data_IF_700157114022
#
_entry.id   IF_700157114022
#
_cell.length_a   1.000
_cell.length_b   1.000
_cell.length_c   1.000
_cell.angle_alpha   90.00
_cell.angle_beta   90.00
_cell.angle_gamma   90.00
#
_symmetry.space_group_name_H-M   'P 1'
#
loop_
_entity.id
_entity.type
_entity.pdbx_description
1 polymer ?
#
# COMPACT_ATOMS: atom_id res chain seq x y z
N UNK A 1 11.38 11.44 -2.59
CA UNK A 1 11.05 9.97 -2.69
C UNK A 1 9.63 10.56 -3.43
N UNK A 2 8.91 10.16 -4.59
CA UNK A 2 7.70 10.57 -5.56
C UNK A 2 6.31 10.34 -4.13
N UNK A 3 5.70 11.08 -3.77
CA UNK A 3 4.45 11.06 -3.31
C UNK A 3 3.44 9.59 -3.54
N UNK A 4 3.22 9.39 -4.73
CA UNK A 4 2.72 8.16 -5.12
C UNK A 4 3.47 7.28 -4.71
N UNK A 5 4.28 6.66 -4.25
CA UNK A 5 4.53 5.75 -3.88
C UNK A 5 4.76 5.34 -2.16
N UNK A 6 4.97 6.41 -1.55
CA UNK A 6 4.50 6.83 -0.12
C UNK A 6 2.95 6.33 0.15
N UNK A 7 2.01 7.12 -0.53
CA UNK A 7 1.02 6.30 -0.84
C UNK A 7 0.34 5.25 -0.91
N UNK A 8 1.24 4.04 -1.75
CA UNK A 8 1.52 3.01 -2.58
C UNK A 8 1.66 2.29 -1.34
N UNK A 9 2.63 2.83 -0.23
CA UNK A 9 3.07 1.83 0.85
C UNK A 9 1.86 1.95 2.24
N UNK A 10 1.27 2.85 2.23
CA UNK A 10 0.44 3.02 3.59
C UNK A 10 -0.74 2.34 2.24
N UNK A 11 -1.26 2.50 1.69
CA UNK A 11 -2.38 1.39 0.91
C UNK A 11 -2.45 0.18 0.83
N UNK A 12 -1.50 -0.31 0.63
CA UNK A 12 -0.62 -1.49 0.77
C UNK A 12 -0.82 -2.63 2.50
N UNK A 13 -0.19 -1.46 3.49
CA UNK A 13 -0.21 -1.57 4.80
C UNK A 13 -1.89 -1.56 5.33
N UNK A 14 -2.51 -1.05 4.96
CA UNK A 14 -3.88 -0.89 5.56
C UNK A 14 -4.80 -1.75 4.76
N UNK A 15 -4.69 -2.51 3.42
CA UNK A 15 -5.27 -3.75 2.93
C UNK A 15 -4.90 -4.83 3.48
N UNK A 16 -3.52 -5.09 3.59
CA UNK A 16 -2.80 -6.11 4.28
C UNK A 16 -3.37 -6.50 6.07
N UNK A 17 -3.59 -4.95 6.89
CA UNK A 17 -3.70 -5.53 7.66
C UNK A 17 -5.52 -5.72 8.21
N UNK A 18 -6.59 -5.30 7.27
CA UNK A 18 -7.55 -5.40 7.14
C UNK A 18 -7.98 -6.83 6.80
N UNK A 19 -7.47 -7.36 5.54
CA UNK A 19 -7.54 -8.49 4.97
C UNK A 19 -7.20 -10.05 5.95
N UNK A 20 -5.97 -9.84 6.41
CA UNK A 20 -5.62 -10.21 7.82
C UNK A 20 -6.63 -9.97 9.23
N UNK A 21 -7.12 -9.52 9.45
CA UNK A 21 -7.96 -8.97 10.69
C UNK A 21 -9.65 -9.61 10.13
N UNK A 22 -9.43 -9.49 8.89
CA UNK A 22 -10.81 -10.59 8.61
C UNK A 22 -10.86 -12.10 8.25
N UNK A 23 -9.17 -12.44 8.52
CA UNK A 23 -9.28 -14.07 7.97
C UNK A 23 -8.95 -14.84 9.38
N UNK A 24 -8.48 -14.06 10.09
CA UNK A 24 -7.80 -14.60 11.30
C UNK A 24 -9.14 -14.54 12.25
N UNK A 25 -8.93 -15.85 13.36
CA UNK A 25 -10.38 -15.90 14.51
C UNK A 25 -9.71 -16.28 15.44
N UNK A 26 -9.76 -15.28 16.80
CA UNK A 26 -9.50 -15.93 17.84
C UNK A 26 -9.62 -17.33 18.42
N UNK A 27 -11.29 -17.54 18.00
CA UNK A 27 -12.04 -18.64 18.33
C UNK A 27 -11.43 -19.55 18.08
N UNK A 28 -11.10 -19.64 16.93
CA UNK A 28 -10.20 -20.31 16.04
C UNK A 28 -8.80 -20.81 16.35
N UNK A 29 -8.05 -20.25 17.71
CA UNK A 29 -7.13 -20.48 18.45
C UNK A 29 -5.78 -19.53 17.70
N UNK A 30 -6.11 -18.71 17.15
CA UNK A 30 -5.20 -17.58 16.45
C UNK A 30 -4.63 -16.80 17.34
N UNK A 31 -3.08 -17.00 17.96
CA UNK A 31 -2.53 -15.55 18.98
C UNK A 31 -2.46 -14.33 17.92
N UNK A 32 -1.97 -13.43 18.55
CA UNK A 32 -1.52 -12.15 18.48
C UNK A 32 -0.59 -12.34 17.51
N UNK A 33 0.71 -12.92 18.11
CA UNK A 33 1.93 -13.29 16.96
C UNK A 33 1.51 -13.69 15.59
N UNK A 34 0.46 -14.71 15.46
CA UNK A 34 0.36 -15.40 14.15
C UNK A 34 -0.25 -13.97 13.75
N UNK A 35 -1.32 -13.03 14.42
CA UNK A 35 -1.48 -11.83 13.42
C UNK A 35 -0.78 -10.46 13.13
N UNK A 36 0.66 -11.05 13.57
CA UNK A 36 1.49 -9.83 13.16
C UNK A 36 2.88 -10.28 11.79
N UNK A 37 2.78 -11.92 12.31
CA UNK A 37 2.99 -12.38 11.35
C UNK A 37 2.68 -12.97 9.93
N UNK A 38 1.20 -12.82 9.65
CA UNK A 38 0.54 -13.44 8.80
C UNK A 38 0.59 -11.81 8.05
N UNK A 39 0.27 -10.67 9.11
CA UNK A 39 0.15 -9.66 8.44
C UNK A 39 1.75 -9.10 7.52
N UNK A 40 2.54 -9.75 7.95
CA UNK A 40 4.24 -9.23 7.62
C UNK A 40 3.83 -9.75 6.06
N UNK A 41 3.46 -11.13 5.59
CA UNK A 41 3.75 -11.78 4.44
C UNK A 41 2.68 -11.50 3.98
N UNK A 42 1.49 -10.92 4.35
CA UNK A 42 0.57 -10.56 3.09
C UNK A 42 0.91 -8.78 2.73
N UNK A 43 1.37 -8.60 4.04
CA UNK A 43 1.89 -7.02 3.26
C UNK A 43 3.03 -7.08 2.26
N UNK A 44 4.14 -7.98 2.40
CA UNK A 44 4.81 -8.06 1.08
C UNK A 44 4.14 -8.30 -0.10
N UNK A 45 3.12 -8.70 -0.36
CA UNK A 45 2.16 -9.39 -1.83
C UNK A 45 1.53 -8.36 -1.75
N UNK A 46 1.15 -7.59 -1.11
CA UNK A 46 -0.10 -6.37 -1.13
C UNK A 46 1.18 -5.13 -2.07
N UNK A 47 2.05 -5.50 -1.71
CA UNK A 47 3.13 -4.14 -1.73
C UNK A 47 3.79 -4.64 -3.51
N UNK A 48 3.69 -5.95 -4.00
CA UNK A 48 3.94 -6.38 -5.15
C UNK A 48 3.26 -6.20 -5.87
N UNK A 49 1.88 -6.11 -5.49
CA UNK A 49 0.54 -5.91 -6.27
C UNK A 49 -0.12 -4.16 -6.53
N UNK A 50 0.17 -3.48 -5.81
CA UNK A 50 0.11 -1.66 -5.60
C UNK A 50 1.21 -1.61 -6.85
N UNK A 51 2.27 -1.49 -6.40
CA UNK A 51 3.95 -1.63 -7.81
C UNK A 51 3.82 -2.03 -8.75
N UNK A 52 2.72 -3.47 -9.10
CA UNK A 52 3.27 -3.53 -10.09
C UNK A 52 4.23 -4.90 -10.53
N UNK A 53 4.72 -4.86 -9.89
CA UNK A 53 6.27 -6.00 -9.48
C UNK A 53 5.62 -7.02 -10.47
N UNK A 54 5.90 -8.42 -11.01
CA UNK A 54 5.79 -9.31 -11.45
C UNK A 54 4.67 -9.61 -12.36
N UNK A 55 3.92 -8.34 -12.77
CA UNK A 55 3.11 -8.33 -13.24
C UNK A 55 3.63 -8.41 -14.85
N UNK A 56 3.00 -8.56 -16.03
CA UNK A 56 3.76 -8.86 -17.39
C UNK A 56 2.80 -7.50 -17.76
N UNK A 57 2.25 -6.40 -17.11
CA UNK A 57 1.75 -4.96 -17.80
C UNK A 57 2.67 -3.87 -17.11
N UNK A 58 3.07 -3.38 -18.09
CA UNK A 58 4.21 -1.78 -17.52
C UNK A 58 4.10 -1.27 -16.28
N UNK A 59 5.41 -1.45 -15.96
CA UNK A 59 5.50 -0.87 -14.76
C UNK A 59 4.32 0.45 -13.99
N UNK A 60 3.37 0.01 -12.88
CA UNK A 60 2.70 1.03 -12.71
C UNK A 60 2.80 3.02 -12.59
N UNK A 61 2.60 3.63 -13.30
CA UNK A 61 2.58 5.19 -13.43
C UNK A 61 1.85 5.15 -12.40
N UNK A 62 2.38 5.26 -10.99
CA UNK A 62 1.80 5.81 -9.57
C UNK A 62 1.91 6.89 -9.67
N UNK A 63 1.19 7.85 -10.60
CA UNK A 63 0.58 9.29 -10.48
C UNK A 63 1.64 10.04 -10.72
N UNK A 64 1.91 10.37 -12.03
CA UNK A 64 1.95 11.39 -12.81
C UNK A 64 3.30 12.30 -12.95
N UNK A 65 4.39 11.71 -12.26
CA UNK A 65 5.63 12.38 -12.44
C UNK A 65 6.62 11.61 -12.28
N UNK A 66 7.07 10.81 -13.68
CA UNK A 66 8.61 10.83 -14.16
C UNK A 66 9.78 10.22 -12.90
N UNK A 67 8.96 9.22 -12.02
CA UNK A 67 9.64 8.34 -11.16
C UNK A 67 9.78 7.15 -11.70
N UNK A 68 10.54 6.63 -12.28
CA UNK A 68 10.50 5.33 -12.98
C UNK A 68 10.58 3.90 -11.73
N UNK A 69 9.93 3.02 -12.91
CA UNK A 69 9.06 1.59 -12.36
C UNK A 69 9.66 1.30 -10.87
N UNK A 70 9.21 1.05 -9.92
CA UNK A 70 9.51 0.13 -8.83
C UNK A 70 9.94 -1.26 -9.16
N UNK A 71 11.00 -1.61 -8.65
CA UNK A 71 11.41 -2.55 -8.90
C UNK A 71 11.79 -3.46 -7.70
N UNK A 72 11.44 -5.29 -7.61
CA UNK A 72 11.66 -5.72 -6.53
C UNK A 72 13.14 -5.80 -6.24
N UNK A 73 13.93 -5.82 -4.96
CA UNK A 73 15.07 -5.30 -5.17
C UNK A 73 15.32 -5.85 -3.46
N UNK A 74 15.34 -7.16 -3.12
CA UNK A 74 15.33 -8.36 -2.14
C UNK A 74 17.18 -7.68 -1.52
N UNK A 75 17.45 -7.81 -0.45
CA UNK A 75 18.97 -7.76 0.37
C UNK A 75 18.75 -8.77 1.29
N UNK A 76 19.76 -10.08 0.70
CA UNK A 76 19.99 -10.93 2.00
C UNK A 76 18.79 -11.61 2.28
N UNK A 77 17.40 -12.04 1.48
CA UNK A 77 16.54 -12.64 1.80
C UNK A 77 15.38 -11.76 2.96
N UNK A 78 15.75 -10.17 3.20
CA UNK A 78 15.36 -9.25 3.21
C UNK A 78 14.11 -8.67 2.38
N UNK A 79 12.95 -8.75 2.51
CA UNK A 79 11.72 -8.05 1.37
C UNK A 79 12.22 -6.85 0.79
N UNK A 80 12.25 -6.26 -0.15
CA UNK A 80 12.73 -5.15 -0.60
C UNK A 80 12.46 -4.28 -2.00
N UNK A 81 12.06 -3.22 -2.14
CA UNK A 81 11.36 -2.32 -3.32
C UNK A 81 12.62 -1.68 -3.69
N UNK A 82 12.86 -0.83 -4.67
CA UNK A 82 13.90 0.17 -5.43
C UNK A 82 13.09 0.68 -5.84
N UNK A 83 13.14 2.06 -5.79
CA UNK A 83 12.80 3.23 -6.45
C UNK A 83 13.47 4.26 -7.03
N UNK A 84 14.40 4.13 -8.16
CA UNK A 84 15.54 5.00 -8.14
C UNK A 84 16.96 4.79 -7.63
N UNK A 85 17.27 5.33 -6.56
CA UNK A 85 18.60 5.19 -5.54
C UNK A 85 18.23 4.68 -4.14
N UNK A 86 16.57 5.10 -4.14
CA UNK A 86 16.10 4.35 -2.73
C UNK A 86 15.64 2.82 -2.50
N UNK A 87 16.17 2.13 -1.62
CA UNK A 87 15.89 0.64 -1.79
C UNK A 87 14.99 0.89 -0.29
N UNK A 88 13.87 0.13 -0.30
CA UNK A 88 12.98 0.38 0.85
C UNK A 88 12.95 -1.56 1.29
N UNK A 89 13.13 -1.91 2.58
CA UNK A 89 13.65 -3.07 3.38
C UNK A 89 12.35 -3.10 4.37
N UNK A 90 11.30 -4.09 3.69
CA UNK A 90 10.38 -4.18 4.92
C UNK A 90 11.20 -4.98 6.41
N UNK A 91 10.40 -4.48 7.52
CA UNK A 91 10.64 -4.88 8.91
C UNK A 91 9.25 -4.99 9.69
N UNK A 92 9.07 -6.04 10.04
CA UNK A 92 8.24 -6.50 11.39
C UNK A 92 9.06 -5.13 12.82
N UNK A 93 8.18 -4.78 13.37
CA UNK A 93 8.42 -4.68 14.81
C UNK A 93 7.58 -4.96 15.97
N UNK A 94 7.54 -4.56 17.12
CA UNK A 94 6.68 -5.28 18.01
C UNK A 94 6.11 -3.56 18.14
N UNK A 95 4.35 -3.09 18.21
CA UNK A 95 3.52 -2.30 18.66
C UNK A 95 4.28 -0.71 19.48
N UNK A 96 3.78 0.70 19.36
CA UNK A 96 4.78 1.53 19.84
C UNK A 96 6.68 1.15 19.95
N UNK A 97 6.42 -0.07 19.68
CA UNK A 97 8.36 -0.43 19.76
C UNK A 97 9.11 0.11 19.09
N UNK A 98 9.14 0.94 17.82
CA UNK A 98 8.94 1.30 16.31
C UNK A 98 10.88 2.15 16.86
N UNK A 99 10.89 2.98 18.23
CA UNK A 99 11.78 4.07 18.40
C UNK A 99 12.79 3.07 19.20
N UNK A 100 12.20 2.23 20.05
CA UNK A 100 13.32 1.24 20.90
C UNK A 100 13.98 0.18 19.79
N UNK A 101 13.58 0.22 18.66
CA UNK A 101 14.64 -1.34 18.14
C UNK A 101 15.87 -1.20 18.30
N UNK A 102 16.46 -2.28 18.65
CA UNK A 102 17.86 -2.79 19.11
C UNK A 102 18.50 -3.27 17.70
N UNK A 103 19.03 -2.34 16.58
CA UNK A 103 19.55 -2.73 15.21
C UNK A 103 20.65 -3.25 15.48
N UNK A 104 21.60 -3.20 17.06
CA UNK A 104 22.95 -3.99 17.19
C UNK A 104 22.62 -5.84 17.40
N UNK A 105 21.00 -6.11 17.86
CA UNK A 105 20.56 -7.46 18.03
C UNK A 105 19.92 -7.66 16.53
N UNK A 106 20.05 -7.07 15.51
CA UNK A 106 18.96 -7.68 14.27
C UNK A 106 20.29 -8.79 13.53
N UNK A 107 19.30 -8.73 12.45
CA UNK A 107 19.97 -9.85 11.54
C UNK A 107 21.40 -8.97 10.92
N UNK A 108 22.98 -9.53 10.23
CA UNK A 108 23.94 -8.98 10.03
C UNK A 108 23.27 -8.39 8.67
N UNK A 109 21.98 -8.58 7.88
CA UNK A 109 21.63 -7.72 6.76
C UNK A 109 21.12 -6.02 7.82
N UNK A 110 20.24 -6.45 8.31
CA UNK A 110 20.32 -4.96 8.81
C UNK A 110 21.15 -4.31 9.65
N UNK A 111 21.63 -4.93 10.30
CA UNK A 111 23.12 -4.36 10.88
C UNK A 111 23.96 -3.75 10.25
N UNK A 112 24.24 -4.32 8.87
CA UNK A 112 24.89 -3.20 7.90
C UNK A 112 24.12 -2.02 7.26
N UNK A 113 22.82 -2.25 7.08
CA UNK A 113 21.72 -1.53 6.39
C UNK A 113 22.49 0.16 7.57
N UNK A 114 21.83 -0.50 9.06
CA UNK A 114 22.28 0.11 10.35
C UNK A 114 23.57 1.17 10.07
N UNK A 115 24.67 0.50 9.20
CA UNK A 115 25.73 1.00 9.35
C UNK A 115 26.27 2.15 8.38
N UNK A 116 25.02 2.10 7.45
CA UNK A 116 25.27 3.20 6.27
C UNK A 116 25.49 4.41 6.81
N UNK A 117 26.98 4.65 6.33
CA UNK A 117 27.11 6.59 6.75
C UNK A 117 26.65 7.32 6.62
N UNK A 118 25.78 7.98 7.34
CA UNK A 118 24.69 9.26 7.01
C UNK A 118 25.72 10.40 6.81
N UNK A 119 25.71 10.91 5.87
CA UNK A 119 26.09 12.26 5.25
C UNK A 119 25.54 13.38 5.73
N UNK A 120 25.65 14.30 6.32
CA UNK A 120 25.05 15.23 7.17
C UNK A 120 23.46 15.43 6.21
N UNK A 121 22.22 15.74 7.11
CA UNK A 121 20.51 15.93 6.81
C UNK A 121 20.37 15.75 5.20
N UNK A 122 19.17 14.67 5.07
CA UNK A 122 18.52 14.95 4.08
C UNK A 122 16.96 15.02 4.16
N UNK A 123 16.90 15.72 5.56
CA UNK A 123 15.82 16.94 5.37
C UNK A 123 15.85 18.20 4.55
N UNK A 124 16.97 18.33 4.14
CA UNK A 124 17.27 19.33 3.43
C UNK A 124 17.95 19.17 1.72
N UNK A 125 17.18 18.16 1.10
CA UNK A 125 17.43 17.44 -0.51
C UNK A 125 16.38 16.80 -0.91
N UNK A 126 15.40 16.95 -0.30
CA UNK A 126 13.93 16.67 -1.31
C UNK A 126 13.80 18.26 -1.72
N UNK A 127 14.72 17.92 -2.82
CA UNK A 127 14.94 18.72 -3.84
C UNK A 127 13.49 18.75 -4.79
N UNK A 128 12.57 19.27 -5.18
CA UNK A 128 10.95 19.53 -5.78
C UNK A 128 11.47 19.63 -7.45
N UNK A 129 12.62 19.11 -7.84
CA UNK A 129 13.20 19.69 -9.12
C UNK A 129 13.87 20.36 -9.51
N UNK A 130 15.19 20.57 -9.75
CA UNK A 130 15.83 21.04 -10.01
C UNK A 130 18.04 20.65 -9.74
N UNK A 131 18.03 19.87 -11.22
CA UNK A 131 19.73 20.05 -11.55
C UNK A 131 20.75 19.29 -10.80
N UNK A 132 21.20 18.39 -11.30
CA UNK A 132 22.87 18.08 -11.64
C UNK A 132 23.69 17.96 -10.55
N UNK A 133 23.84 17.17 -9.62
CA UNK A 133 25.70 16.75 -9.47
C UNK A 133 25.69 15.68 -9.41
N UNK A 134 26.51 14.99 -10.40
CA UNK A 134 27.73 14.27 -10.67
C UNK A 134 27.44 12.63 -9.93
N UNK A 135 27.63 11.69 -11.29
CA UNK A 135 28.80 10.18 -11.30
C UNK A 135 28.58 9.63 -10.18
N UNK A 136 27.19 8.22 -10.88
CA UNK A 136 27.07 6.94 -9.57
C UNK A 136 27.53 6.78 -8.69
N UNK A 137 27.08 7.02 -7.67
CA UNK A 137 27.19 6.42 -6.33
C UNK A 137 25.80 6.25 -5.41
N UNK A 138 26.08 4.58 -4.36
CA UNK A 138 25.58 3.99 -3.40
C UNK A 138 24.08 4.18 -3.14
N UNK A 139 23.28 3.00 -3.71
CA UNK A 139 21.87 2.55 -3.16
C UNK A 139 21.87 3.15 -1.66
N UNK A 140 20.72 4.21 -1.62
CA UNK A 140 20.18 3.95 0.12
C UNK A 140 19.31 3.25 0.46
N UNK A 141 19.68 2.76 1.58
CA UNK A 141 18.57 1.80 2.13
C UNK A 141 17.98 2.32 3.14
N UNK A 142 16.60 2.04 2.97
CA UNK A 142 15.49 2.80 3.68
C UNK A 142 14.95 1.55 4.65
N UNK A 143 14.35 1.43 6.13
CA UNK A 143 13.68 0.69 6.28
C UNK A 143 12.06 0.77 6.52
N UNK A 144 10.97 -0.05 5.93
CA UNK A 144 9.49 0.44 6.09
C UNK A 144 9.56 -0.70 7.38
N UNK A 145 9.21 -0.09 8.69
CA UNK A 145 8.54 -0.72 9.66
C UNK A 145 7.69 -0.66 9.92
N UNK A 146 6.68 -1.51 9.96
CA UNK A 146 5.67 -2.27 10.05
C UNK A 146 5.37 -3.13 11.91
N UNK A 147 3.85 -2.15 12.32
CA UNK A 147 3.46 -3.31 12.83
C UNK A 147 1.80 -3.21 12.66
N UNK A 148 1.16 -4.38 13.46
CA UNK A 148 0.00 -4.06 13.54
C UNK A 148 -0.67 -5.22 14.59
N UNK A 149 -2.14 -4.96 15.52
CA UNK A 149 -2.25 -5.87 16.21
C UNK A 149 -3.95 -5.80 15.85
N UNK A 150 -4.75 -7.36 16.62
CA UNK A 150 -6.00 -7.66 16.33
C UNK A 150 -6.49 -6.82 17.26
N UNK A 151 -6.35 -6.60 18.46
CA UNK A 151 -7.41 -6.28 19.42
C UNK A 151 -7.08 -5.48 20.97
N UNK A 152 -6.81 -4.03 20.42
CA UNK A 152 -7.93 -3.27 19.41
C UNK A 152 -6.80 -3.37 18.30
N UNK A 153 -7.73 -2.96 17.32
CA UNK A 153 -7.26 -3.12 15.79
C UNK A 153 -6.41 -1.99 15.37
N UNK A 154 -5.07 -2.08 15.30
CA UNK A 154 -3.66 -1.09 15.91
C UNK A 154 -2.75 -1.43 14.44
N UNK A 155 -2.56 -0.15 13.78
CA UNK A 155 -1.31 0.08 12.55
C UNK A 155 -0.47 1.41 12.52
N UNK A 156 0.80 0.60 12.65
CA UNK A 156 2.05 1.49 12.70
C UNK A 156 2.91 1.46 11.65
N UNK A 157 2.59 2.10 10.80
CA UNK A 157 3.82 2.15 9.59
C UNK A 157 5.00 3.97 9.52
N UNK A 158 6.11 2.90 9.34
CA UNK A 158 7.11 4.24 9.61
C UNK A 158 8.13 3.99 8.24
N UNK A 159 8.48 4.73 7.52
CA UNK A 159 9.85 4.92 6.97
C UNK A 159 11.31 5.76 7.40
N UNK A 160 12.10 5.03 7.69
CA UNK A 160 13.08 5.80 8.28
C UNK A 160 14.56 5.07 7.46
N UNK A 161 15.48 5.65 8.36
CA UNK A 161 17.29 5.13 7.82
C UNK A 161 17.53 5.16 9.26
N UNK A 162 17.76 3.47 9.44
CA UNK A 162 18.22 3.17 10.62
C UNK A 162 19.66 3.58 10.80
N UNK A 163 19.67 3.67 12.51
CA UNK A 163 21.04 4.16 13.03
C UNK A 163 21.53 2.90 13.90
N UNK A 164 23.16 2.08 13.54
CA UNK A 164 23.21 1.49 14.50
C UNK A 164 23.71 2.18 15.65
N UNK A 165 23.08 1.39 16.58
CA UNK A 165 22.57 2.05 18.61
C UNK A 165 23.30 0.89 19.68
N UNK A 166 24.45 0.34 18.77
CA UNK A 166 24.98 -0.57 19.97
C UNK A 166 25.82 0.29 21.11
N UNK A 167 25.63 1.97 21.00
CA UNK A 167 26.20 2.50 21.78
C UNK A 167 24.78 3.06 22.87
N UNK A 168 23.82 2.56 22.74
CA UNK A 168 22.90 2.59 23.55
C UNK A 168 21.74 3.81 22.97
N UNK A 169 22.50 4.84 21.91
CA UNK A 169 21.93 5.81 21.50
C UNK A 169 20.15 5.54 20.73
N UNK A 170 20.42 6.76 19.73
CA UNK A 170 18.68 6.60 18.84
C UNK A 170 18.81 5.22 17.97
N UNK A 171 17.74 4.65 17.94
CA UNK A 171 17.66 3.82 16.53
C UNK A 171 17.73 4.16 15.06
N UNK A 172 17.74 5.36 15.57
CA UNK A 172 17.35 6.23 13.65
C UNK A 172 18.05 7.30 13.68
N UNK A 173 18.61 7.31 12.33
CA UNK A 173 18.81 8.77 11.51
C UNK A 173 17.92 9.65 11.73
N UNK A 174 16.79 9.13 11.07
CA UNK A 174 15.35 9.78 11.27
C UNK A 174 14.38 8.76 11.01
N UNK A 175 13.47 9.12 11.69
CA UNK A 175 11.99 8.25 11.26
C UNK A 175 11.00 9.16 10.60
N UNK A 176 9.89 8.74 9.96
CA UNK A 176 9.01 9.26 9.50
C UNK A 176 7.36 8.55 9.28
N UNK A 177 6.70 8.99 10.29
CA UNK A 177 5.45 8.23 10.27
C UNK A 177 4.99 8.35 9.07
N UNK A 178 4.19 6.93 8.41
CA UNK A 178 3.38 6.91 7.23
C UNK A 178 1.48 6.95 7.66
N UNK A 179 1.40 8.37 8.27
CA UNK A 179 -0.13 8.40 8.66
C UNK A 179 -0.40 9.47 7.50
N UNK A 180 -2.19 9.21 7.58
CA UNK A 180 -2.83 10.05 6.59
C UNK A 180 -2.35 11.49 6.60
N UNK A 181 -2.38 12.18 8.19
CA UNK A 181 -2.14 13.41 8.08
C UNK A 181 -0.66 13.77 8.04
N UNK A 182 0.41 12.97 8.11
CA UNK A 182 1.53 13.44 7.12
C UNK A 182 1.86 13.01 5.80
N UNK A 183 1.15 12.23 4.90
CA UNK A 183 1.05 12.23 3.61
C UNK A 183 0.31 13.03 2.72
N UNK A 184 -0.88 14.00 3.54
CA UNK A 184 -1.98 14.92 2.90
C UNK A 184 -2.80 13.85 1.66
N UNK A 185 -3.61 14.62 1.01
CA UNK A 185 -4.31 13.73 0.15
C UNK A 185 -3.11 12.94 -0.86
N UNK A 186 -4.29 12.10 -1.33
CA UNK A 186 -3.41 11.15 -2.34
C UNK A 186 -3.72 11.36 -3.87
N UNK A 187 -2.35 12.07 -4.13
CA UNK A 187 -2.07 12.41 -5.57
C UNK A 187 -2.68 10.92 -7.17
N UNK A 188 -2.51 9.97 -6.93
CA UNK A 188 -3.04 8.95 -7.37
C UNK A 188 -4.53 9.10 -7.72
N UNK A 189 -5.34 9.64 -6.62
CA UNK A 189 -6.80 10.00 -6.30
C UNK A 189 -7.32 11.06 -7.55
N UNK A 190 -6.96 11.60 -7.71
CA UNK A 190 -6.82 12.98 -8.52
C UNK A 190 -7.27 12.73 -9.73
N UNK A 191 -6.86 11.31 -10.48
CA UNK A 191 -7.15 10.92 -11.75
C UNK A 191 -8.55 10.02 -12.32
N UNK A 192 -9.40 10.00 -10.93
CA UNK A 192 -11.03 9.78 -11.57
C UNK A 192 -11.47 11.15 -11.03
N UNK A 193 -11.77 11.65 -12.62
CA UNK A 193 -12.91 12.24 -12.32
C UNK A 193 -14.17 11.76 -12.47
N UNK A 194 -14.82 11.41 -11.12
CA UNK A 194 -16.18 11.07 -10.98
C UNK A 194 -16.60 11.40 -12.63
N UNK A 195 -16.69 10.41 -13.54
CA UNK A 195 -17.94 9.80 -14.12
C UNK A 195 -18.69 9.97 -13.55
N UNK A 196 -19.22 11.35 -12.84
CA UNK A 196 -20.78 11.63 -12.67
C UNK A 196 -21.55 10.84 -13.96
N UNK A 197 -22.69 9.79 -13.40
CA UNK A 197 -23.41 9.34 -14.72
C UNK A 197 -23.78 10.70 -15.06
N UNK A 198 -24.28 10.94 -16.34
CA UNK A 198 -24.88 12.23 -16.87
C UNK A 198 -26.32 11.69 -17.17
N UNK A 199 -27.29 11.61 -15.76
CA UNK A 199 -28.33 11.70 -16.10
C UNK A 199 -28.32 13.30 -15.41
N UNK A 200 -28.87 14.30 -17.06
CA UNK A 200 -29.45 15.17 -17.02
C UNK A 200 -30.89 14.87 -16.11
N UNK A 201 -31.50 15.30 -15.46
CA UNK A 201 -32.51 15.13 -15.26
C UNK A 201 -33.32 16.41 -16.02
N UNK A 202 -33.55 16.32 -17.69
CA UNK A 202 -33.95 16.58 -18.65
C UNK A 202 -33.84 16.06 -19.80
N UNK A 203 -34.70 14.96 -20.04
CA UNK A 203 -35.44 14.47 -20.99
C UNK A 203 -36.90 13.94 -20.93
N UNK A 204 -37.98 14.74 -21.51
CA UNK A 204 -38.85 14.19 -21.45
C UNK A 204 -39.69 13.06 -21.75
N UNK A 205 -41.27 12.92 -20.79
CA UNK A 205 -41.90 12.06 -20.46
C UNK A 205 -42.19 11.56 -22.05
N UNK A 206 -41.89 10.24 -22.52
CA UNK A 206 -41.65 9.83 -23.55
C UNK A 206 -42.95 9.03 -23.48
N UNK A 207 -44.46 9.32 -24.37
CA UNK A 207 -45.50 8.38 -23.67
C UNK A 207 -45.18 6.67 -23.86
N UNK A 208 -45.32 6.40 -23.14
CA UNK A 208 -45.69 4.86 -23.16
C UNK A 208 -46.95 4.45 -23.74
N UNK A 209 -46.71 3.96 -24.99
CA UNK A 209 -48.18 3.15 -24.91
C UNK A 209 -48.01 2.00 -24.85
N UNK A 210 -49.17 1.41 -23.97
CA UNK A 210 -48.96 0.01 -23.65
C UNK A 210 -49.42 -0.58 -24.72
N UNK A 211 -48.69 -1.73 -25.52
CA UNK A 211 -49.84 -2.81 -26.32
C UNK A 211 -50.54 -3.11 -25.44
N UNK A 212 -52.04 -3.01 -25.64
CA UNK A 212 -52.79 -3.75 -24.92
C UNK A 212 -52.77 -5.32 -25.30
N UNK A 213 -51.93 -6.76 -24.93
CA UNK A 213 -52.74 -8.00 -25.37
C UNK A 213 -54.05 -8.27 -25.73
N UNK A 214 -54.05 -9.09 -26.56
CA UNK A 214 -55.33 -9.31 -27.50
C UNK A 214 -55.77 -10.54 -26.06
N UNK A 215 -56.99 -10.45 -25.44
CA UNK A 215 -57.74 -11.39 -24.84
C UNK A 215 -57.88 -12.62 -25.39
N UNK A 216 -57.91 -13.65 -24.85
CA UNK A 216 -58.02 -14.76 -25.37
C UNK A 216 -59.27 -15.43 -25.42
N UNK A 217 -59.69 -15.31 -26.72
CA UNK A 217 -61.36 -15.00 -26.30
C UNK A 217 -61.52 -16.96 -26.63
N UNK A 218 -62.46 -17.27 -25.36
CA UNK A 218 -63.32 -18.44 -25.56
C UNK A 218 -64.32 -19.21 -26.69
N UNK A 219 -63.36 -20.09 -27.33
CA UNK A 219 -64.55 -20.53 -28.04
C UNK A 219 -65.91 -21.52 -27.05
N UNK A 220 -66.62 -21.14 -27.51
CA UNK A 220 -68.13 -21.90 -27.12
C UNK A 220 -68.90 -22.76 -28.31
N UNK A 221 -68.52 -23.80 -29.41
CA UNK A 221 -69.04 -24.69 -29.66
C UNK A 221 -69.31 -26.01 -29.15
N UNK A 222 -70.89 -26.07 -28.47
CA UNK A 222 -71.82 -26.91 -28.96
C UNK A 222 -71.33 -28.76 -28.89
N UNK A 223 -72.39 -29.21 -28.13
CA UNK A 223 -72.16 -30.50 -28.08
C UNK A 223 -73.19 -31.07 -29.09
N UNK A 224 -72.94 -32.27 -30.17
CA UNK A 224 -74.11 -32.97 -30.84
C UNK A 224 -72.95 -34.37 -30.97
N UNK A 225 -73.40 -35.86 -30.64
CA UNK A 225 -73.99 -37.08 -31.23
C UNK A 225 -73.83 -38.28 -30.08
N UNK A 226 -74.65 -38.54 -29.57
CA UNK A 226 -75.14 -39.84 -29.82
C UNK A 226 -76.72 -40.03 -28.92
#
# INVERSE_FOLDING_TARGET
MPTGFLHGLREAHTEATLVVAGALDRAAGFKERSFGFTAFDVLESQLDRVFGVGTAEEPSDLGGSSAGAVVRDDLNGSPGWRLGRYRVLLKRHEFGAVRAIRWDRESPTKQAVARQEFGGDPQLALDLGLADLHDTPEVVTLVLAHSATEEPLEMELFLGLPRLNADGGAAWHWLWPLTEDTLGPDPRRRLVEPTLPLWNDTDDDVPVTLHRRPARNANTIVEKAQ
#
